data_IF_000170946257
#
_entry.id   IF_000170946257
#
_cell.length_a   1.000
_cell.length_b   1.000
_cell.length_c   1.000
_cell.angle_alpha   90.00
_cell.angle_beta   90.00
_cell.angle_gamma   90.00
#
_symmetry.space_group_name_H-M   'P 1'
#
loop_
_entity.id
_entity.type
_entity.pdbx_description
1 polymer ?
#
# COMPACT_ATOMS: atom_id res chain seq x y z
N UNK A 1 -0.30 5.79 17.45
CA UNK A 1 -0.50 4.96 18.35
C UNK A 1 -0.09 3.61 18.13
N UNK A 2 0.35 2.88 18.76
CA UNK A 2 1.33 1.54 18.98
C UNK A 2 -0.08 0.52 18.85
N UNK A 3 0.24 -0.47 17.45
CA UNK A 3 -0.45 -1.68 17.49
C UNK A 3 -1.24 -2.12 19.12
N UNK A 4 -2.04 -2.58 19.63
CA UNK A 4 -2.75 -3.35 20.62
C UNK A 4 -1.55 -4.53 21.37
N UNK A 5 -1.31 -5.34 20.28
CA UNK A 5 -0.49 -6.76 20.23
C UNK A 5 1.05 -6.30 19.42
N UNK A 6 1.97 -7.49 19.86
CA UNK A 6 2.93 -7.30 18.40
C UNK A 6 2.49 -7.91 17.38
N UNK A 7 2.98 -7.56 16.26
CA UNK A 7 2.66 -8.51 15.13
C UNK A 7 4.10 -8.91 14.62
N UNK A 8 3.54 -10.02 13.57
CA UNK A 8 4.38 -11.10 13.04
C UNK A 8 4.49 -10.19 11.52
N UNK A 9 3.75 -9.37 11.32
CA UNK A 9 4.40 -8.72 10.09
C UNK A 9 3.38 -7.76 9.93
N UNK A 10 4.31 -6.61 9.27
CA UNK A 10 3.32 -5.56 8.81
C UNK A 10 3.81 -5.09 7.19
N UNK A 11 2.69 -3.91 6.44
CA UNK A 11 3.12 -3.62 5.24
C UNK A 11 3.07 -1.87 5.80
N UNK A 12 3.96 -1.38 5.00
CA UNK A 12 4.24 0.07 4.84
C UNK A 12 4.18 0.45 3.20
N UNK A 13 2.66 0.92 3.58
CA UNK A 13 2.30 1.74 2.12
C UNK A 13 2.61 3.33 1.92
N UNK A 14 2.72 4.06 3.34
CA UNK A 14 2.94 5.65 3.32
C UNK A 14 4.20 5.92 2.83
N UNK A 15 4.30 6.72 2.11
CA UNK A 15 5.63 6.75 1.18
C UNK A 15 6.35 7.83 2.63
N UNK A 16 6.44 7.10 3.75
CA UNK A 16 6.98 8.45 5.00
C UNK A 16 8.41 7.26 5.52
N UNK A 17 9.33 7.61 5.67
CA UNK A 17 10.66 6.90 5.80
C UNK A 17 10.75 6.75 7.16
N UNK A 18 10.03 7.99 8.26
CA UNK A 18 9.66 7.62 9.81
C UNK A 18 8.89 6.99 10.70
N UNK A 19 8.20 6.48 9.44
CA UNK A 19 7.50 5.03 9.67
C UNK A 19 8.09 3.85 10.00
N UNK A 20 9.07 3.76 9.66
CA UNK A 20 9.90 2.46 9.60
C UNK A 20 10.61 1.88 10.79
N UNK A 21 10.90 3.06 11.45
CA UNK A 21 11.04 2.58 12.75
C UNK A 21 9.89 2.14 13.85
N UNK A 22 9.07 2.99 13.96
CA UNK A 22 8.01 2.58 14.87
C UNK A 22 7.33 1.47 14.48
N UNK A 23 7.17 0.83 13.25
CA UNK A 23 6.77 -0.35 12.68
C UNK A 23 7.92 -1.44 12.66
N UNK A 24 8.81 -1.19 12.86
CA UNK A 24 9.68 -2.11 13.29
C UNK A 24 9.59 -2.78 14.51
N UNK A 25 9.72 -1.88 15.54
CA UNK A 25 8.96 -1.85 17.16
C UNK A 25 8.28 -2.39 17.20
N UNK A 26 6.91 -2.20 16.60
CA UNK A 26 5.96 -2.97 16.80
C UNK A 26 5.95 -4.02 16.35
N UNK A 27 7.06 -5.42 16.07
CA UNK A 27 6.95 -6.06 15.11
C UNK A 27 7.21 -7.39 16.83
N UNK A 28 6.72 -8.91 16.56
CA UNK A 28 7.38 -9.36 17.57
C UNK A 28 8.92 -9.95 16.79
N UNK A 29 9.44 -11.04 18.08
CA UNK A 29 10.76 -11.28 17.40
C UNK A 29 10.71 -12.43 16.10
N UNK A 30 11.20 -12.27 15.21
CA UNK A 30 11.64 -13.10 13.88
C UNK A 30 10.18 -12.10 13.17
N UNK A 31 9.76 -10.95 13.25
CA UNK A 31 8.72 -10.58 12.15
C UNK A 31 9.20 -9.78 11.71
N UNK A 32 8.24 -9.34 10.57
CA UNK A 32 8.75 -8.81 8.64
C UNK A 32 7.90 -7.48 8.22
N UNK A 33 8.88 -6.25 8.16
CA UNK A 33 8.27 -4.99 7.63
C UNK A 33 8.63 -5.31 6.29
N UNK A 34 7.33 -4.94 5.62
CA UNK A 34 7.62 -5.22 3.84
C UNK A 34 7.36 -3.61 3.71
N UNK A 35 7.70 -2.79 2.82
CA UNK A 35 7.63 -1.47 2.46
C UNK A 35 7.63 -1.80 0.88
N UNK A 36 6.50 -1.46 0.87
CA UNK A 36 5.80 -1.17 -0.58
C UNK A 36 5.27 -0.10 -0.77
N UNK A 37 5.75 1.25 -0.33
CA UNK A 37 5.77 2.88 -0.81
C UNK A 37 6.53 3.18 -1.89
N UNK A 38 6.02 3.58 -2.78
CA UNK A 38 7.19 3.95 -3.73
C UNK A 38 7.51 5.14 -3.55
N UNK A 39 8.78 6.06 -3.97
CA UNK A 39 9.02 7.38 -3.41
C UNK A 39 9.06 7.43 -1.61
N UNK A 40 9.43 6.47 -0.76
CA UNK A 40 9.89 6.57 0.30
C UNK A 40 10.73 7.21 0.52
N UNK A 41 10.59 8.73 1.07
CA UNK A 41 11.72 9.23 2.09
C UNK A 41 12.67 8.40 3.08
N UNK A 42 13.69 9.21 2.96
CA UNK A 42 14.89 8.58 3.93
C UNK A 42 14.24 8.14 5.08
N UNK A 43 15.23 6.53 5.53
CA UNK A 43 15.03 5.98 7.08
C UNK A 43 15.67 6.68 7.80
N UNK A 44 15.29 7.26 8.79
CA UNK A 44 16.37 7.52 9.78
C UNK A 44 17.29 6.84 10.27
N UNK A 45 18.01 7.21 11.10
CA UNK A 45 19.28 6.39 12.15
C UNK A 45 18.58 4.72 12.81
N UNK A 46 19.16 4.00 11.35
CA UNK A 46 18.26 2.98 12.38
C UNK A 46 19.14 2.21 13.90
N UNK A 47 18.79 2.40 15.34
CA UNK A 47 19.35 1.44 15.99
C UNK A 47 19.27 0.38 15.91
N UNK A 48 20.23 -0.81 16.28
CA UNK A 48 20.40 -1.84 15.45
C UNK A 48 19.82 -3.21 16.73
N UNK A 49 19.77 -2.90 18.15
CA UNK A 49 19.50 -3.27 19.23
C UNK A 49 17.92 -3.20 19.29
N UNK A 50 17.15 -2.30 19.11
CA UNK A 50 16.27 -1.72 19.29
C UNK A 50 15.03 -2.02 18.02
N UNK A 51 15.25 -1.82 16.68
CA UNK A 51 15.10 -2.89 15.67
C UNK A 51 14.90 -3.88 14.98
N UNK A 52 16.47 -3.81 15.12
CA UNK A 52 16.70 -5.94 14.56
C UNK A 52 16.90 -6.92 15.05
N UNK A 53 17.92 -6.61 16.39
CA UNK A 53 18.21 -7.66 17.10
C UNK A 53 17.61 -8.72 17.42
N UNK A 54 16.13 -8.34 17.20
CA UNK A 54 15.17 -9.56 17.26
C UNK A 54 15.05 -10.37 16.44
N UNK A 55 15.82 -10.58 15.20
CA UNK A 55 15.75 -10.86 14.12
C UNK A 55 14.74 -11.24 13.01
N UNK A 56 14.55 -9.15 13.63
CA UNK A 56 13.17 -8.74 12.31
C UNK A 56 13.75 -8.33 11.03
N UNK A 57 12.95 -8.50 9.73
CA UNK A 57 13.51 -8.26 8.68
C UNK A 57 13.02 -7.53 7.84
N UNK A 58 13.53 -6.29 8.06
CA UNK A 58 13.20 -5.20 6.49
C UNK A 58 13.01 -5.39 5.36
N UNK A 59 12.39 -5.39 4.51
CA UNK A 59 12.12 -5.45 3.32
C UNK A 59 11.31 -4.95 2.59
N UNK A 60 11.86 -4.74 1.10
CA UNK A 60 11.37 -3.78 -0.02
C UNK A 60 10.46 -4.39 -0.91
N UNK A 61 9.43 -3.67 -1.57
CA UNK A 61 8.80 -4.43 -2.72
C UNK A 61 8.56 -3.17 -3.45
N UNK A 62 9.75 -3.74 -4.82
CA UNK A 62 10.07 -2.78 -6.21
C UNK A 62 8.79 -2.83 -6.95
N UNK A 63 8.63 -4.24 -7.56
CA UNK A 63 6.89 -4.19 -8.48
C UNK A 63 6.40 -5.75 -8.36
N UNK A 64 5.16 -6.06 -8.88
CA UNK A 64 4.38 -7.17 -9.07
C UNK A 64 4.99 -8.19 -10.11
N UNK A 65 5.19 -8.87 -10.16
CA UNK A 65 5.26 -9.84 -11.25
C UNK A 65 4.09 -10.51 -12.15
N UNK A 66 4.00 -10.31 -13.00
CA UNK A 66 2.48 -11.10 -14.02
C UNK A 66 1.86 -12.12 -12.82
N UNK A 67 2.74 -13.29 -12.42
CA UNK A 67 2.25 -13.87 -11.92
C UNK A 67 1.34 -13.60 -10.97
N UNK A 68 2.43 -12.87 -9.92
CA UNK A 68 1.40 -12.38 -8.68
C UNK A 68 -0.20 -11.35 -9.45
N UNK A 69 -0.41 -10.83 -10.39
CA UNK A 69 -1.27 -10.04 -11.19
C UNK A 69 -2.20 -11.40 -11.13
N UNK A 70 -2.02 -12.38 -12.44
CA UNK A 70 -2.87 -13.61 -12.36
C UNK A 70 -3.34 -14.80 -11.09
N UNK A 71 -2.37 -14.06 -10.31
CA UNK A 71 -3.26 -15.18 -8.98
C UNK A 71 -3.50 -14.02 -8.15
N UNK A 72 -4.04 -12.39 -7.41
CA UNK A 72 -4.65 -11.62 -7.68
C UNK A 72 -5.68 -11.73 -8.02
N UNK A 73 -5.77 -11.58 -9.54
CA UNK A 73 -7.28 -11.69 -10.07
C UNK A 73 -8.30 -13.26 -10.22
N UNK A 74 -7.75 -14.21 -9.54
CA UNK A 74 -7.91 -15.23 -9.19
C UNK A 74 -8.39 -15.76 -7.80
N UNK A 75 -7.90 -14.66 -7.19
CA UNK A 75 -7.96 -14.44 -5.32
C UNK A 75 -9.17 -13.50 -5.27
N UNK A 76 -9.08 -12.48 -5.74
CA UNK A 76 -9.96 -11.22 -5.25
C UNK A 76 -11.65 -11.76 -5.95
N UNK A 77 -12.20 -12.13 -6.60
CA UNK A 77 -13.44 -12.83 -6.40
C UNK A 77 -13.95 -13.73 -5.50
N UNK A 78 -13.07 -14.87 -5.39
CA UNK A 78 -13.74 -15.55 -4.38
C UNK A 78 -13.53 -15.40 -2.86
N UNK A 79 -12.60 -14.10 -2.33
CA UNK A 79 -12.35 -13.14 -1.37
C UNK A 79 -13.28 -12.05 -1.40
N UNK A 80 -13.89 -11.78 -2.51
CA UNK A 80 -15.46 -11.15 -1.97
C UNK A 80 -14.57 -9.36 -2.43
N UNK A 81 -13.05 -9.32 -2.92
CA UNK A 81 -12.63 -8.13 -2.99
C UNK A 81 -12.71 -7.51 -3.96
N UNK A 82 -13.55 -5.82 -3.55
CA UNK A 82 -13.99 -4.74 -4.63
C UNK A 82 -13.14 -3.76 -4.47
N UNK A 83 -12.54 -2.62 -5.54
CA UNK A 83 -12.55 -1.97 -5.32
C UNK A 83 -13.22 -1.03 -5.42
N UNK A 84 -13.42 0.23 -4.65
CA UNK A 84 -14.01 1.25 -3.93
C UNK A 84 -13.94 1.89 -5.02
N UNK A 85 -14.51 3.00 -6.66
CA UNK A 85 -13.96 3.26 -7.84
C UNK A 85 -15.48 4.87 -7.77
N UNK A 86 -14.86 5.76 -8.51
CA UNK A 86 -15.76 7.24 -8.72
C UNK A 86 -15.29 7.19 -10.00
N UNK A 87 -16.47 7.02 -10.99
CA UNK A 87 -16.24 7.50 -12.36
C UNK A 87 -16.27 8.26 -12.74
N UNK A 88 -15.80 8.55 -14.14
CA UNK A 88 -15.94 10.03 -14.45
C UNK A 88 -15.68 9.78 -16.38
N UNK A 89 -16.72 10.49 -17.14
CA UNK A 89 -16.67 10.11 -18.18
C UNK A 89 -15.57 10.79 -19.01
N UNK A 90 -14.50 9.95 -20.24
CA UNK A 90 -13.59 10.52 -20.57
C UNK A 90 -13.32 11.93 -20.83
N UNK A 91 -14.00 12.59 -21.55
CA UNK A 91 -14.19 14.31 -21.83
C UNK A 91 -13.93 14.47 -20.42
N UNK A 92 -14.17 14.10 -19.36
CA UNK A 92 -14.26 15.07 -18.17
C UNK A 92 -12.43 14.63 -17.25
N UNK A 93 -11.86 14.00 -17.80
CA UNK A 93 -10.45 13.66 -17.49
C UNK A 93 -9.74 14.59 -16.51
N UNK A 94 -9.79 16.16 -17.08
CA UNK A 94 -9.42 17.17 -16.60
C UNK A 94 -9.88 17.06 -14.89
N UNK A 95 -11.35 16.94 -14.76
CA UNK A 95 -11.65 16.82 -13.45
C UNK A 95 -11.80 16.27 -12.12
N UNK A 96 -11.43 14.88 -12.94
CA UNK A 96 -10.87 13.77 -12.32
C UNK A 96 -9.34 13.84 -11.64
N UNK A 97 -8.60 14.65 -12.46
CA UNK A 97 -7.18 15.00 -12.37
C UNK A 97 -7.53 16.03 -10.92
N UNK A 98 -8.04 16.87 -10.99
CA UNK A 98 -8.87 18.19 -10.27
C UNK A 98 -9.16 17.60 -9.04
N UNK A 99 -9.96 16.60 -8.66
CA UNK A 99 -10.59 16.13 -7.86
C UNK A 99 -9.46 15.23 -7.09
N UNK A 100 -8.67 14.47 -8.03
CA UNK A 100 -7.33 13.38 -7.53
C UNK A 100 -6.72 14.44 -6.55
N UNK A 101 -6.17 15.54 -6.91
CA UNK A 101 -5.14 16.70 -6.90
C UNK A 101 -5.65 17.72 -5.22
N UNK A 102 -7.84 17.72 -4.78
CA UNK A 102 -7.78 17.86 -4.05
C UNK A 102 -8.64 17.33 -2.77
N UNK A 103 -7.94 15.97 -3.30
CA UNK A 103 -8.32 15.03 -2.41
C UNK A 103 -9.88 14.43 -2.21
N UNK A 104 -11.01 14.36 -3.09
CA UNK A 104 -11.85 15.05 -3.45
C UNK A 104 -12.68 13.37 -3.60
N UNK A 105 -11.60 12.10 -4.39
CA UNK A 105 -11.84 10.76 -4.95
C UNK A 105 -12.04 9.90 -3.46
N UNK A 106 -13.01 9.10 -3.89
CA UNK A 106 -12.41 8.11 -2.82
C UNK A 106 -12.75 6.79 -3.63
N UNK A 107 -11.44 6.28 -2.97
CA UNK A 107 -10.93 5.02 -3.99
C UNK A 107 -10.33 5.23 -5.11
N UNK A 108 -10.63 4.72 -6.19
CA UNK A 108 -9.63 4.93 -7.31
C UNK A 108 -10.74 6.08 -8.38
N UNK A 109 -10.09 6.76 -8.64
CA UNK A 109 -10.83 7.70 -10.34
C UNK A 109 -10.31 6.73 -11.32
N UNK A 110 -11.67 6.81 -12.26
CA UNK A 110 -11.77 5.25 -13.46
C UNK A 110 -12.36 6.52 -14.28
N UNK A 111 -11.85 6.48 -15.84
CA UNK A 111 -12.34 7.11 -16.78
C UNK A 111 -13.04 6.06 -17.77
N UNK A 112 -14.39 6.14 -18.01
CA UNK A 112 -15.05 5.36 -19.05
C UNK A 112 -14.87 5.69 -20.23
N UNK A 113 -14.85 4.63 -20.76
CA UNK A 113 -13.97 4.83 -22.46
C UNK A 113 -15.11 4.51 -22.76
N UNK A 114 -16.21 5.04 -23.48
CA UNK A 114 -17.44 4.82 -24.05
C UNK A 114 -18.62 3.83 -23.58
N UNK A 115 -19.55 4.15 -23.87
CA UNK A 115 -21.14 2.77 -23.55
C UNK A 115 -20.70 1.87 -23.29
N UNK A 116 -20.09 1.29 -22.35
CA UNK A 116 -20.29 -0.29 -21.96
C UNK A 116 -21.49 -0.15 -22.25
N UNK A 117 -22.27 -0.88 -23.56
CA UNK A 117 -23.49 -1.82 -23.36
C UNK A 117 -24.04 -2.78 -22.65
N UNK A 118 -24.23 -3.31 -22.12
CA UNK A 118 -24.31 -4.69 -20.98
C UNK A 118 -24.22 -5.48 -21.94
#
# INVERSE_FOLDING_TARGET
DAPPVRLDAAILFAPVGDLVLPALEALDQGGTLAVAGIHLSDVPVLDYQRHLFRERTLTSVTSNTRADGEELLRLAPRLGVTATTTSYPLDRADEALDDLAADRVHGAAVLRIGDLRP
#
